data_IF_711173602337
#
_entry.id   IF_711173602337
#
_cell.length_a   1.000
_cell.length_b   1.000
_cell.length_c   1.000
_cell.angle_alpha   90.00
_cell.angle_beta   90.00
_cell.angle_gamma   90.00
#
_symmetry.space_group_name_H-M   'P 1'
#
loop_
_entity.id
_entity.type
_entity.pdbx_description
1 polymer ?
#
# COMPACT_ATOMS: atom_id res chain seq x y z
N UNK A 1 -22.16 1.97 11.48
CA UNK A 1 -21.32 1.56 10.75
C UNK A 1 -20.08 3.01 10.88
N UNK A 2 -19.38 2.89 11.84
CA UNK A 2 -18.59 4.48 11.97
C UNK A 2 -17.58 4.44 10.73
N UNK A 3 -17.35 5.63 10.83
CA UNK A 3 -15.86 6.35 9.97
C UNK A 3 -14.50 4.92 10.16
N UNK A 4 -14.49 4.87 11.56
CA UNK A 4 -13.42 4.19 11.52
C UNK A 4 -13.64 2.45 11.41
N UNK A 5 -14.78 1.87 11.50
CA UNK A 5 -15.08 0.55 10.94
C UNK A 5 -14.68 0.46 9.55
N UNK A 6 -15.58 1.28 8.60
CA UNK A 6 -15.06 1.47 7.66
C UNK A 6 -13.72 1.55 6.41
N UNK A 7 -12.78 2.60 7.41
CA UNK A 7 -11.18 2.92 7.76
C UNK A 7 -10.88 1.09 7.52
N UNK A 8 -11.00 0.18 8.63
CA UNK A 8 -10.87 -0.56 9.10
C UNK A 8 -10.73 -1.80 8.25
N UNK A 9 -12.21 -1.91 7.62
CA UNK A 9 -12.59 -2.82 6.42
C UNK A 9 -11.72 -2.33 5.21
N UNK A 10 -11.08 -1.08 4.62
CA UNK A 10 -10.54 -1.39 3.83
C UNK A 10 -8.75 -1.47 4.10
N UNK A 11 -8.75 -1.18 5.30
CA UNK A 11 -7.12 -1.50 5.11
C UNK A 11 -6.90 -3.23 5.54
N UNK A 12 -7.56 -3.44 5.95
CA UNK A 12 -7.97 -5.02 6.13
C UNK A 12 -7.63 -6.09 4.44
N UNK A 13 -8.44 -5.22 4.25
CA UNK A 13 -7.89 -5.45 2.47
C UNK A 13 -7.12 -5.37 1.87
N UNK A 14 -6.23 -4.06 1.77
CA UNK A 14 -5.19 -3.64 1.67
C UNK A 14 -4.23 -4.53 1.81
N UNK A 15 -4.09 -4.84 3.32
CA UNK A 15 -3.64 -5.92 4.00
C UNK A 15 -3.37 -7.24 3.48
N UNK A 16 -4.50 -7.78 2.87
CA UNK A 16 -4.97 -8.91 2.62
C UNK A 16 -3.89 -9.49 1.14
N UNK A 17 -4.42 -8.46 0.38
CA UNK A 17 -3.74 -7.95 -1.37
C UNK A 17 -2.12 -7.81 -0.67
N UNK A 18 -1.73 -7.39 0.72
CA UNK A 18 -0.21 -6.95 0.41
C UNK A 18 0.40 -8.13 0.67
N UNK A 19 0.02 -9.00 1.87
CA UNK A 19 0.47 -10.25 2.21
C UNK A 19 0.26 -11.39 1.24
N UNK A 20 -0.65 -12.09 0.55
CA UNK A 20 -0.60 -12.05 -0.86
C UNK A 20 0.49 -11.93 -1.39
N UNK A 21 0.92 -10.91 -2.11
CA UNK A 21 1.82 -10.63 -2.57
C UNK A 21 2.94 -10.55 -2.00
N UNK A 22 3.48 -10.53 -0.75
CA UNK A 22 4.29 -10.97 -0.01
C UNK A 22 4.82 -12.58 0.42
N UNK A 23 4.13 -13.69 0.11
CA UNK A 23 3.72 -14.35 0.05
C UNK A 23 4.56 -14.84 -1.72
N UNK A 24 3.64 -14.70 -2.73
CA UNK A 24 4.55 -15.46 -3.48
C UNK A 24 5.42 -14.57 -4.47
N UNK A 25 6.15 -13.35 -3.94
CA UNK A 25 7.44 -12.93 -4.01
C UNK A 25 8.40 -12.33 -3.09
N UNK A 26 7.97 -12.56 -1.74
CA UNK A 26 8.66 -12.09 -1.20
C UNK A 26 8.56 -10.55 -0.81
N UNK A 27 9.22 -9.38 -0.24
CA UNK A 27 9.40 -8.01 -0.06
C UNK A 27 10.56 -7.58 -1.24
N UNK A 28 10.05 -8.28 -2.45
CA UNK A 28 10.70 -7.80 -3.70
C UNK A 28 11.09 -5.96 -3.72
N UNK A 29 9.47 -5.30 -3.08
CA UNK A 29 9.62 -4.07 -3.16
C UNK A 29 10.82 -3.49 -2.43
N UNK A 30 11.21 -3.93 -1.62
CA UNK A 30 12.71 -3.19 -0.72
C UNK A 30 13.91 -2.83 -1.57
N UNK A 31 13.88 -3.25 -2.80
CA UNK A 31 14.81 -3.11 -3.67
C UNK A 31 14.66 -1.38 -4.35
N UNK A 32 12.99 -1.01 -4.43
CA UNK A 32 13.26 0.19 -4.70
C UNK A 32 13.81 1.68 -3.64
N UNK A 33 14.23 2.16 -4.50
CA UNK A 33 14.51 3.86 -3.71
C UNK A 33 13.05 4.27 -3.57
N UNK A 34 13.28 5.44 -2.44
CA UNK A 34 12.02 6.58 -2.52
C UNK A 34 11.52 7.01 -3.71
N UNK A 35 12.10 7.66 -4.34
CA UNK A 35 11.71 8.14 -5.90
C UNK A 35 10.78 6.74 -6.42
N UNK A 36 11.40 5.50 -6.44
CA UNK A 36 10.71 4.78 -7.37
C UNK A 36 9.59 4.35 -6.48
N UNK A 37 9.12 4.10 -5.53
CA UNK A 37 8.13 4.63 -4.74
C UNK A 37 6.82 5.31 -5.16
N UNK A 38 7.63 6.51 -4.87
CA UNK A 38 6.42 7.64 -5.80
C UNK A 38 6.25 7.55 -7.31
N UNK A 39 6.53 7.39 -7.67
CA UNK A 39 6.70 6.79 -9.03
C UNK A 39 5.71 6.02 -9.63
N UNK A 40 5.54 4.35 -8.75
CA UNK A 40 4.52 3.69 -8.45
C UNK A 40 3.27 4.25 -8.40
N UNK A 41 3.17 5.01 -7.42
CA UNK A 41 2.05 6.13 -6.94
C UNK A 41 0.77 6.79 -8.11
N UNK A 42 2.34 7.21 -8.56
CA UNK A 42 2.07 8.55 -9.94
C UNK A 42 1.40 7.40 -10.83
N UNK A 43 2.05 6.65 -11.36
CA UNK A 43 1.39 5.27 -12.29
C UNK A 43 0.10 4.52 -11.81
N UNK A 44 -0.38 4.59 -10.73
CA UNK A 44 -1.38 4.29 -10.55
C UNK A 44 -2.38 5.37 -10.48
N UNK A 45 -2.32 6.72 -10.02
CA UNK A 45 -3.09 7.77 -10.06
C UNK A 45 -3.49 8.33 -11.68
N UNK A 46 -1.90 8.19 -13.06
CA UNK A 46 -2.08 8.39 -13.93
C UNK A 46 -3.34 7.29 -14.75
N UNK A 47 -3.31 6.28 -14.20
CA UNK A 47 -3.74 4.60 -14.62
C UNK A 47 -5.68 5.28 -14.37
N UNK A 48 -6.37 5.50 -13.10
CA UNK A 48 -7.22 6.08 -13.27
C UNK A 48 -8.12 7.12 -13.45
N UNK A 49 -7.25 8.01 -13.83
CA UNK A 49 -7.38 9.59 -14.94
C UNK A 49 -7.75 8.54 -16.39
N UNK A 50 -6.69 8.16 -16.58
CA UNK A 50 -7.42 7.67 -17.78
C UNK A 50 -7.99 6.58 -18.00
N UNK A 51 -8.37 6.07 -17.19
CA UNK A 51 -9.99 4.77 -16.65
C UNK A 51 -11.32 6.21 -16.73
N UNK A 52 -11.05 7.29 -16.01
CA UNK A 52 -11.91 8.14 -16.12
C UNK A 52 -11.91 8.73 -17.26
N UNK A 53 -11.46 8.99 -18.64
CA UNK A 53 -11.28 9.83 -18.87
C UNK A 53 -11.96 9.48 -20.99
N UNK A 54 -11.12 7.87 -20.79
CA UNK A 54 -11.41 7.12 -21.49
C UNK A 54 -12.57 6.23 -21.72
N UNK A 55 -13.66 6.19 -21.07
CA UNK A 55 -14.99 5.13 -20.47
C UNK A 55 -14.70 3.92 -21.28
N UNK A 56 -13.95 3.42 -21.84
CA UNK A 56 -13.58 2.21 -22.27
C UNK A 56 -12.50 1.46 -21.77
N UNK A 57 -12.76 0.48 -20.97
CA UNK A 57 -11.56 -0.65 -20.14
C UNK A 57 -11.47 -1.94 -20.93
N UNK A 58 -10.13 -2.16 -21.50
CA UNK A 58 -10.25 -3.02 -22.56
C UNK A 58 -9.65 -4.12 -21.11
N UNK A 59 -9.54 -3.84 -20.22
CA UNK A 59 -8.32 -4.87 -19.13
C UNK A 59 -9.53 -4.29 -17.88
N UNK A 60 -9.71 -5.78 -17.15
CA UNK A 60 -10.61 -5.69 -16.14
C UNK A 60 -9.76 -5.03 -14.65
N UNK A 61 -8.70 -4.12 -14.78
CA UNK A 61 -8.57 -3.21 -13.57
C UNK A 61 -9.41 -2.12 -13.08
N UNK A 62 -9.97 -2.66 -11.95
CA UNK A 62 -10.98 -2.00 -11.36
C UNK A 62 -10.31 -0.46 -10.59
N UNK A 63 -11.04 0.77 -10.72
CA UNK A 63 -10.28 1.65 -9.88
C UNK A 63 -10.07 1.30 -8.47
N UNK A 64 -10.86 1.00 -8.11
CA UNK A 64 -10.82 0.72 -6.66
C UNK A 64 -9.45 -0.23 -6.70
N UNK A 65 -8.73 -1.15 -7.09
CA UNK A 65 -7.43 -2.19 -7.18
C UNK A 65 -6.25 -0.90 -7.65
N UNK A 66 -6.85 0.20 -8.05
CA UNK A 66 -5.71 1.33 -8.17
C UNK A 66 -5.11 1.66 -6.94
N UNK A 67 -6.57 2.13 -6.27
CA UNK A 67 -6.62 3.00 -4.97
C UNK A 67 -6.21 2.15 -3.83
N UNK A 68 -6.21 1.06 -3.94
CA UNK A 68 -5.56 0.03 -2.75
C UNK A 68 -3.83 -0.09 -3.20
N UNK A 69 -3.86 -0.69 -4.47
CA UNK A 69 -2.02 -0.33 -4.82
C UNK A 69 -1.69 0.72 -4.09
N UNK A 70 -2.25 2.19 -4.17
CA UNK A 70 -1.43 2.90 -3.79
C UNK A 70 -1.32 3.20 -2.58
N UNK A 71 -2.16 2.90 -1.87
CA UNK A 71 -2.52 2.41 -0.02
C UNK A 71 -1.37 1.50 0.10
N UNK A 72 -1.16 0.73 -0.16
CA UNK A 72 0.17 0.08 -0.15
C UNK A 72 1.33 0.49 -0.72
N UNK A 73 1.64 0.88 -1.59
CA UNK A 73 2.88 1.35 -1.63
C UNK A 73 3.27 2.87 -0.93
N UNK A 74 2.26 3.54 -0.36
CA UNK A 74 2.34 4.37 0.92
C UNK A 74 2.70 3.91 1.92
N UNK A 75 2.02 2.74 2.53
CA UNK A 75 2.46 2.00 3.59
C UNK A 75 3.99 1.45 3.29
N UNK A 76 4.43 0.86 2.39
CA UNK A 76 5.67 0.08 1.61
C UNK A 76 6.47 1.18 1.81
N UNK A 77 6.38 2.61 1.65
CA UNK A 77 7.32 3.74 1.84
C UNK A 77 7.45 3.90 3.22
N UNK A 78 6.33 4.31 4.05
CA UNK A 78 6.50 4.27 5.32
C UNK A 78 7.40 3.30 6.14
N UNK A 79 7.24 1.84 5.46
CA UNK A 79 7.88 0.66 6.10
C UNK A 79 9.25 0.89 6.20
N UNK A 80 9.57 1.15 4.78
CA UNK A 80 11.00 1.42 4.20
C UNK A 80 11.67 2.78 4.63
N UNK A 81 11.15 3.93 5.58
CA UNK A 81 11.85 4.91 6.01
C UNK A 81 12.33 4.98 7.37
N UNK A 82 11.03 3.83 8.09
CA UNK A 82 11.31 3.16 9.45
C UNK A 82 12.51 2.35 9.42
N UNK A 83 12.97 1.66 8.20
CA UNK A 83 13.82 0.48 8.63
C UNK A 83 15.71 1.24 8.56
N UNK A 84 16.71 0.40 9.40
CA UNK A 84 17.30 0.82 9.29
C UNK A 84 18.20 0.66 7.61
N UNK A 85 19.47 1.45 7.34
CA UNK A 85 20.23 1.72 6.16
C UNK A 85 20.74 0.27 5.59
N UNK A 86 20.80 -0.52 6.87
CA UNK A 86 21.70 -2.05 6.54
C UNK A 86 20.67 -3.19 6.85
N UNK A 87 19.24 -2.68 6.82
CA UNK A 87 18.43 -3.48 7.39
C UNK A 87 18.06 -4.65 6.23
N UNK A 88 17.88 -6.43 6.13
CA UNK A 88 18.10 -7.10 5.13
C UNK A 88 16.98 -6.89 3.99
N UNK A 89 17.19 -7.26 2.77
CA UNK A 89 16.04 -6.70 1.49
C UNK A 89 14.77 -7.55 1.95
N UNK A 90 15.11 -8.71 2.22
CA UNK A 90 14.52 -9.71 1.95
C UNK A 90 14.00 -9.71 3.58
N UNK A 91 12.40 -9.04 4.25
CA UNK A 91 11.73 -9.52 5.07
C UNK A 91 11.43 -11.03 5.04
N UNK A 92 10.90 -11.47 5.92
CA UNK A 92 9.92 -13.05 6.38
C UNK A 92 8.85 -12.55 6.20
N UNK A 93 7.75 -12.65 6.06
CA UNK A 93 6.16 -12.68 6.08
C UNK A 93 5.81 -12.10 7.40
N UNK A 94 6.42 -12.77 8.50
CA UNK A 94 5.97 -12.54 10.06
C UNK A 94 6.34 -10.79 10.29
N UNK A 95 7.62 -10.44 9.50
CA UNK A 95 8.13 -9.42 9.85
C UNK A 95 7.49 -7.99 9.04
N UNK A 96 7.20 -8.45 8.26
CA UNK A 96 6.92 -7.39 6.66
C UNK A 96 5.03 -7.49 7.20
N UNK A 97 4.50 -8.65 8.02
CA UNK A 97 3.34 -8.36 8.52
C UNK A 97 3.08 -6.98 9.36
N UNK A 98 4.11 -7.57 10.76
CA UNK A 98 4.30 -6.80 11.99
C UNK A 98 4.54 -5.43 11.09
N UNK A 99 5.48 -5.51 10.57
CA UNK A 99 5.40 -3.73 10.08
C UNK A 99 4.62 -3.21 9.40
N UNK A 100 3.81 -4.07 8.54
CA UNK A 100 2.23 -3.08 8.07
C UNK A 100 1.55 -2.79 9.32
N UNK A 101 1.05 -3.58 10.10
CA UNK A 101 0.02 -3.26 10.98
C UNK A 101 1.22 -1.79 11.82
N UNK A 102 2.24 -2.08 12.00
CA UNK A 102 2.35 -0.89 12.81
C UNK A 102 2.45 0.22 12.37
N UNK A 103 2.72 0.70 10.80
CA UNK A 103 2.96 1.44 10.22
C UNK A 103 0.96 2.24 9.76
N UNK A 104 0.42 1.10 9.71
CA UNK A 104 -1.18 1.03 9.45
C UNK A 104 -1.85 1.80 10.33
N UNK A 105 -1.64 1.48 11.74
CA UNK A 105 -2.01 1.88 13.02
C UNK A 105 -1.89 3.95 13.53
N UNK A 106 -0.13 3.60 13.33
CA UNK A 106 0.23 5.16 12.97
C UNK A 106 -0.62 6.25 12.61
N UNK A 107 -0.80 5.67 11.05
CA UNK A 107 -1.96 6.13 9.78
C UNK A 107 -3.54 6.73 10.36
N UNK A 108 -3.53 5.50 11.31
CA UNK A 108 -5.18 5.24 11.64
C UNK A 108 -5.38 6.57 12.76
N UNK A 109 -3.92 6.56 13.79
CA UNK A 109 -3.98 7.02 14.96
C UNK A 109 -3.78 8.74 14.67
N UNK A 110 -3.13 8.94 13.25
CA UNK A 110 -3.06 10.31 13.13
C UNK A 110 -3.90 11.07 12.22
N UNK A 111 -4.31 10.29 11.58
CA UNK A 111 -6.48 10.68 10.66
C UNK A 111 -7.27 10.69 12.17
N UNK A 112 -7.21 10.16 13.37
CA UNK A 112 -8.25 10.17 14.33
C UNK A 112 -7.84 11.41 15.20
N UNK A 113 -6.83 11.84 15.00
CA UNK A 113 -6.38 13.21 16.08
C UNK A 113 -6.97 14.42 15.52
N UNK A 114 -7.09 14.11 13.75
CA UNK A 114 -7.36 15.04 12.90
C UNK A 114 -8.84 15.41 12.96
N UNK A 115 -9.44 14.56 13.29
CA UNK A 115 -10.81 14.81 13.28
C UNK A 115 -11.86 14.75 14.51
#
# INVERSE_FOLDING_TARGET
MSTIDQYQAVVSSCKEVYLKKARDYGTSWRVYRMISIADQIYIKAWRIRQIQESGVQKIEDSIGSEFMAMVNYGLMALIQLTLPKDEKLALNLQDAERYYDEQSEMVRELMTRKN
#
